data_IF_907436253093
#
_entry.id   IF_907436253093
#
_cell.length_a   1.000
_cell.length_b   1.000
_cell.length_c   1.000
_cell.angle_alpha   90.00
_cell.angle_beta   90.00
_cell.angle_gamma   90.00
#
_symmetry.space_group_name_H-M   'P 1'
#
loop_
_entity.id
_entity.type
_entity.pdbx_description
1 polymer ?
#
# COMPACT_ATOMS: atom_id res chain seq x y z
N UNK A 1 11.20 -30.40 2.49
CA UNK A 1 11.48 -29.92 3.26
C UNK A 1 12.02 -29.84 2.82
N UNK A 2 11.49 -29.54 2.12
CA UNK A 2 11.97 -29.06 2.87
C UNK A 2 12.41 -29.18 3.40
N UNK A 3 11.39 -29.02 3.22
CA UNK A 3 12.25 -29.11 4.09
C UNK A 3 11.98 -28.80 4.49
N UNK A 4 11.27 -28.99 4.46
CA UNK A 4 11.69 -29.16 5.04
C UNK A 4 11.91 -28.90 5.20
N UNK A 5 12.05 -30.07 5.61
CA UNK A 5 12.17 -30.06 5.81
C UNK A 5 12.82 -30.27 5.79
N UNK A 6 12.14 -30.29 6.59
CA UNK A 6 12.39 -30.39 6.43
C UNK A 6 12.01 -30.98 6.75
N UNK A 7 11.97 -31.34 7.10
CA UNK A 7 11.72 -31.03 7.04
C UNK A 7 11.11 -31.75 7.11
N UNK A 8 11.27 -31.38 7.64
CA UNK A 8 10.78 -31.36 7.51
C UNK A 8 10.48 -31.79 7.06
N UNK A 9 9.82 -32.20 7.45
CA UNK A 9 9.89 -31.98 7.14
C UNK A 9 9.43 -32.84 7.52
N UNK A 10 9.30 -33.14 7.57
CA UNK A 10 8.97 -32.90 7.74
C UNK A 10 8.39 -32.99 7.61
N UNK A 11 7.58 -33.10 7.59
CA UNK A 11 7.21 -33.17 7.25
C UNK A 11 7.13 -33.08 7.38
N UNK A 12 6.07 -33.37 7.60
CA UNK A 12 6.12 -33.28 7.05
C UNK A 12 5.73 -33.60 6.94
N UNK A 13 5.37 -34.06 6.82
CA UNK A 13 5.21 -33.62 6.23
C UNK A 13 4.55 -33.03 6.35
N UNK A 14 3.98 -33.10 6.41
CA UNK A 14 4.37 -32.65 6.34
C UNK A 14 3.72 -31.91 7.12
N UNK A 15 3.48 -32.04 6.70
CA UNK A 15 4.11 -31.55 7.08
C UNK A 15 4.72 -31.13 7.43
N UNK A 16 5.15 -31.90 7.56
CA UNK A 16 5.68 -31.02 7.31
C UNK A 16 6.00 -30.98 7.39
N UNK A 17 5.96 -30.18 8.09
CA UNK A 17 5.84 -29.54 8.23
C UNK A 17 5.84 -28.95 7.13
N UNK A 18 5.53 -29.01 6.57
CA UNK A 18 5.37 -27.99 5.91
C UNK A 18 5.12 -26.56 6.45
N UNK A 19 6.04 -25.72 5.23
CA UNK A 19 6.54 -24.42 5.38
C UNK A 19 5.32 -23.95 5.27
N UNK A 20 5.31 -22.64 6.50
CA UNK A 20 4.65 -21.73 6.67
C UNK A 20 4.86 -20.64 5.93
N UNK A 21 4.14 -19.91 4.95
CA UNK A 21 4.12 -18.82 4.35
C UNK A 21 3.80 -17.56 4.73
N UNK A 22 4.48 -16.39 4.51
CA UNK A 22 4.32 -15.23 4.81
C UNK A 22 3.10 -14.90 4.83
N UNK A 23 2.44 -13.88 5.23
CA UNK A 23 1.18 -13.17 4.09
C UNK A 23 1.68 -12.04 3.86
N UNK A 24 1.25 -11.74 2.68
CA UNK A 24 1.67 -10.61 1.57
C UNK A 24 1.47 -9.31 2.52
N UNK A 25 0.27 -9.21 3.30
CA UNK A 25 0.03 -7.79 4.54
C UNK A 25 0.87 -7.47 5.58
N UNK A 26 1.36 -8.87 6.00
CA UNK A 26 2.83 -8.97 6.60
C UNK A 26 4.08 -8.40 6.45
N UNK A 27 4.26 -7.80 4.65
CA UNK A 27 5.08 -7.78 4.21
C UNK A 27 5.08 -6.22 3.78
N UNK A 28 4.12 -5.59 4.12
CA UNK A 28 3.56 -3.96 4.10
C UNK A 28 4.03 -3.15 5.06
N UNK A 29 4.60 -2.04 4.89
CA UNK A 29 4.46 -1.01 6.28
C UNK A 29 3.02 -0.67 6.51
N UNK A 30 2.80 -0.30 7.28
CA UNK A 30 1.77 0.36 8.17
C UNK A 30 1.41 1.39 9.36
N UNK A 31 0.35 1.96 9.39
CA UNK A 31 0.49 2.75 10.44
C UNK A 31 -1.07 2.97 10.57
N UNK A 32 -1.12 3.97 11.80
CA UNK A 32 -2.34 4.27 11.67
C UNK A 32 -2.58 5.87 12.32
N UNK A 33 -3.50 6.88 11.02
CA UNK A 33 -3.73 8.30 11.26
C UNK A 33 -4.00 8.64 12.45
N UNK A 34 -4.32 10.03 12.55
CA UNK A 34 -4.61 10.70 13.53
C UNK A 34 -5.89 10.27 14.27
N UNK A 35 -6.81 10.10 13.14
CA UNK A 35 -8.46 9.88 13.26
C UNK A 35 -8.80 8.39 13.18
N UNK A 36 -7.34 7.65 13.79
CA UNK A 36 -7.55 6.05 13.78
C UNK A 36 -7.64 5.20 12.47
N UNK A 37 -7.72 5.48 11.48
CA UNK A 37 -7.57 5.09 10.37
C UNK A 37 -6.72 3.98 9.35
N UNK A 38 -6.65 2.99 9.52
CA UNK A 38 -5.39 2.24 9.08
C UNK A 38 -5.12 2.38 7.56
N UNK A 39 -3.67 2.40 7.74
CA UNK A 39 -2.88 2.82 6.41
C UNK A 39 -1.62 1.47 5.58
N UNK A 40 -1.74 1.35 5.21
CA UNK A 40 -0.92 0.12 4.84
C UNK A 40 -0.31 0.65 3.12
N UNK A 41 0.97 0.48 3.07
CA UNK A 41 1.49 0.38 1.34
C UNK A 41 2.72 -0.64 1.66
N UNK A 42 3.16 -0.49 0.33
CA UNK A 42 4.13 -1.70 -0.22
C UNK A 42 5.39 -1.31 -0.21
N UNK A 43 6.28 -2.62 -0.64
CA UNK A 43 8.30 -1.90 -0.10
C UNK A 43 8.13 -1.75 -1.45
N UNK A 44 7.87 -2.72 -2.58
CA UNK A 44 8.19 -2.75 -4.04
C UNK A 44 7.50 -3.55 -4.32
N UNK A 45 7.38 -3.80 -6.09
CA UNK A 45 6.48 -3.31 -6.73
C UNK A 45 5.32 -4.93 -6.54
N UNK A 46 5.38 -6.23 -6.47
CA UNK A 46 4.44 -6.88 -5.67
C UNK A 46 4.01 -6.52 -4.97
N UNK A 47 4.61 -5.71 -3.86
CA UNK A 47 3.27 -5.54 -2.78
C UNK A 47 2.72 -4.48 -2.61
N UNK A 48 3.16 -3.68 -3.92
CA UNK A 48 2.60 -2.32 -4.76
C UNK A 48 1.04 -2.62 -5.01
N UNK A 49 1.56 -4.00 -5.76
CA UNK A 49 0.54 -4.48 -6.63
C UNK A 49 -0.96 -5.38 -5.66
N UNK A 50 -0.28 -5.91 -4.60
CA UNK A 50 -1.41 -6.38 -3.92
C UNK A 50 -2.03 -5.58 -3.06
N UNK A 51 -0.98 -3.97 -2.48
CA UNK A 51 -1.71 -3.14 -2.05
C UNK A 51 -3.43 -2.81 -2.88
N UNK A 52 -2.88 -2.39 -4.49
CA UNK A 52 -3.73 -1.88 -4.87
C UNK A 52 -4.61 -2.74 -5.71
N UNK A 53 -4.72 -3.77 -5.49
CA UNK A 53 -5.51 -5.31 -6.01
C UNK A 53 -6.30 -5.65 -4.89
N UNK A 54 -5.69 -5.66 -3.74
CA UNK A 54 -6.49 -6.90 -3.05
C UNK A 54 -6.95 -6.45 -1.76
N UNK A 55 -6.32 -5.13 -1.33
CA UNK A 55 -6.06 -4.20 0.07
C UNK A 55 -7.18 -2.84 -0.21
N UNK A 56 -7.42 -2.19 -1.33
CA UNK A 56 -8.01 -1.67 -1.93
C UNK A 56 -9.36 -1.85 -2.29
N UNK A 57 -10.50 -1.47 -1.71
CA UNK A 57 -11.81 -1.60 -2.12
C UNK A 57 -12.08 -0.40 -2.52
N UNK A 58 -13.36 -0.99 -3.03
CA UNK A 58 -13.99 0.40 -4.18
C UNK A 58 -13.84 2.31 -3.71
N UNK A 59 -14.58 2.04 -2.22
CA UNK A 59 -14.54 3.30 -1.48
C UNK A 59 -13.17 3.41 -0.93
N UNK A 60 -12.20 2.80 -0.48
CA UNK A 60 -11.04 3.14 0.12
C UNK A 60 -10.39 4.16 -0.74
N UNK A 61 -9.63 5.35 -0.04
CA UNK A 61 -8.80 5.79 -0.62
C UNK A 61 -7.40 5.22 -0.88
N UNK A 62 -6.69 5.63 -1.94
CA UNK A 62 -5.51 5.26 -2.54
C UNK A 62 -4.73 6.67 -2.66
N UNK A 63 -3.48 6.19 -2.41
CA UNK A 63 -2.62 7.43 -2.63
C UNK A 63 -1.49 6.90 -3.01
N UNK A 64 -0.62 8.19 -3.65
CA UNK A 64 0.47 7.79 -4.98
C UNK A 64 1.16 9.14 -4.97
N UNK A 65 3.13 9.17 -5.04
CA UNK A 65 2.98 10.58 -5.25
C UNK A 65 3.18 10.22 -7.22
N UNK A 66 2.88 11.76 -7.70
CA UNK A 66 2.42 11.95 -8.80
C UNK A 66 3.69 12.12 -9.89
N UNK A 67 3.65 11.29 -11.00
CA UNK A 67 4.56 11.47 -11.63
C UNK A 67 6.09 11.12 -11.45
N UNK A 68 6.29 9.73 -10.52
CA UNK A 68 7.19 9.38 -10.04
C UNK A 68 7.12 7.66 -9.57
N UNK A 69 8.17 7.11 -9.31
CA UNK A 69 8.05 5.79 -8.72
C UNK A 69 8.01 5.98 -7.34
N UNK A 70 6.85 5.38 -6.57
CA UNK A 70 6.53 5.30 -5.22
C UNK A 70 5.64 4.15 -4.55
N UNK A 71 5.30 4.44 -3.06
CA UNK A 71 4.76 2.97 -2.71
C UNK A 71 3.14 3.10 -3.36
N UNK A 72 2.70 2.01 -3.13
CA UNK A 72 0.77 2.82 -3.29
C UNK A 72 0.63 2.24 -1.98
N UNK A 73 -0.65 3.63 -1.31
CA UNK A 73 -1.15 3.74 0.13
C UNK A 73 -2.81 3.54 -0.17
N UNK A 74 -2.83 2.61 0.81
CA UNK A 74 -4.01 2.73 1.09
C UNK A 74 -4.68 3.24 2.42
N UNK A 75 -5.41 3.79 2.54
CA UNK A 75 -6.36 4.31 3.46
C UNK A 75 -7.90 3.71 3.76
N UNK A 76 -7.88 2.31 4.93
CA UNK A 76 -9.30 1.47 4.69
C UNK A 76 -10.23 2.82 5.43
N UNK A 77 -10.93 2.99 4.76
CA UNK A 77 -12.57 3.50 5.40
C UNK A 77 -13.47 3.33 4.72
N UNK A 78 -13.52 2.27 3.50
CA UNK A 78 -15.12 1.55 3.12
C UNK A 78 -15.44 3.01 2.73
N UNK A 79 -17.18 2.55 3.15
CA UNK A 79 -18.15 3.78 2.68
C UNK A 79 -18.17 4.85 3.85
N UNK A 80 -17.09 4.91 4.28
CA UNK A 80 -16.68 6.61 4.87
C UNK A 80 -15.71 7.53 5.22
N UNK A 81 -16.33 7.09 3.49
CA UNK A 81 -14.46 8.26 3.32
C UNK A 81 -14.72 9.78 3.84
N UNK A 82 -16.26 10.43 3.69
CA UNK A 82 -16.81 11.67 4.09
C UNK A 82 -16.39 11.89 5.57
N UNK A 83 -15.94 11.03 6.25
CA UNK A 83 -15.75 11.11 7.84
C UNK A 83 -14.08 11.18 7.62
N UNK A 84 -12.97 10.77 6.70
CA UNK A 84 -11.67 10.94 7.06
C UNK A 84 -11.13 12.22 6.77
N UNK A 85 -10.81 12.81 7.92
CA UNK A 85 -10.44 14.66 7.85
C UNK A 85 -9.37 14.93 6.98
N UNK A 86 -9.40 15.74 6.33
CA UNK A 86 -8.18 16.77 6.18
C UNK A 86 -6.88 16.36 6.44
N UNK A 87 -6.64 16.02 7.57
CA UNK A 87 -5.56 16.25 8.68
C UNK A 87 -5.55 14.60 8.15
N UNK A 88 -6.23 13.92 8.17
CA UNK A 88 -6.02 12.20 8.15
C UNK A 88 -5.22 12.17 6.49
N UNK A 89 -5.89 12.73 5.83
CA UNK A 89 -5.65 12.34 4.32
C UNK A 89 -4.44 13.06 4.06
N UNK A 90 -3.55 14.50 4.61
CA UNK A 90 -2.40 14.56 4.51
C UNK A 90 -1.55 13.63 5.62
N UNK A 91 -1.75 13.09 6.10
CA UNK A 91 -0.98 12.42 7.20
C UNK A 91 -0.52 11.30 6.11
N UNK A 92 -1.51 10.25 5.48
CA UNK A 92 -1.47 9.64 4.76
C UNK A 92 -0.88 9.73 3.26
N UNK A 93 -0.84 10.78 2.81
CA UNK A 93 -0.06 11.48 1.55
C UNK A 93 1.53 11.41 2.00
N UNK A 94 1.34 11.96 3.25
CA UNK A 94 2.84 12.02 3.26
C UNK A 94 3.47 11.24 3.73
N UNK A 95 3.01 9.99 3.90
CA UNK A 95 3.44 8.58 3.95
C UNK A 95 3.79 8.07 2.22
N UNK A 96 2.81 8.28 1.43
CA UNK A 96 3.08 8.16 0.19
C UNK A 96 4.31 8.78 -0.36
N UNK A 97 4.07 10.04 0.08
CA UNK A 97 5.23 10.68 -0.76
C UNK A 97 6.89 10.82 -0.07
N UNK A 98 6.93 9.61 1.42
CA UNK A 98 8.25 9.67 2.13
C UNK A 98 8.34 8.48 1.55
N UNK A 99 7.94 7.52 0.91
CA UNK A 99 8.27 6.39 0.10
C UNK A 99 8.24 6.19 -1.28
N UNK A 100 8.73 7.18 -1.85
CA UNK A 100 9.03 7.99 -3.49
C UNK A 100 9.96 8.36 -3.43
N UNK A 101 9.99 8.25 -4.70
CA UNK A 101 11.59 8.96 -5.60
C UNK A 101 11.55 10.43 -4.84
N UNK A 102 11.14 11.01 -4.35
CA UNK A 102 10.58 12.55 -3.76
C UNK A 102 10.97 12.52 -2.48
N UNK A 103 11.19 11.74 -1.67
CA UNK A 103 11.46 11.40 -0.47
C UNK A 103 12.43 12.23 0.32
N UNK A 104 13.32 13.71 -0.28
CA UNK A 104 13.81 14.21 0.07
C UNK A 104 13.82 15.31 -0.56
N UNK A 105 12.51 16.21 -1.06
CA UNK A 105 11.92 17.31 -1.75
C UNK A 105 11.81 17.71 -0.33
N UNK A 106 11.06 18.88 -0.73
CA UNK A 106 10.34 20.15 0.44
C UNK A 106 9.01 19.67 0.43
N UNK A 107 8.34 19.65 -0.64
CA UNK A 107 7.32 19.11 -1.08
C UNK A 107 6.76 18.25 -2.42
N UNK A 108 6.04 17.38 -2.02
CA UNK A 108 5.62 16.27 -3.08
C UNK A 108 3.79 16.42 -3.68
N UNK A 109 4.11 16.24 -4.56
CA UNK A 109 2.30 16.31 -5.40
C UNK A 109 1.53 14.72 -5.50
N UNK A 110 1.03 14.25 -4.27
CA UNK A 110 0.51 13.31 -4.24
C UNK A 110 -1.61 13.02 -4.41
N UNK A 111 -1.28 11.76 -5.92
CA UNK A 111 -2.48 11.70 -6.27
C UNK A 111 -3.68 10.84 -5.10
N UNK A 112 -4.68 11.77 -5.15
CA UNK A 112 -6.03 10.73 -4.14
C UNK A 112 -6.48 10.30 -4.55
N UNK A 113 -7.09 9.12 -4.95
CA UNK A 113 -8.02 8.25 -5.37
C UNK A 113 -8.90 7.98 -4.26
N UNK A 114 -10.45 7.29 -5.62
CA UNK A 114 -10.64 6.26 -4.57
C UNK A 114 -11.04 4.64 -5.37
N UNK A 115 -11.02 4.05 -4.50
CA UNK A 115 -10.30 2.16 -5.21
C UNK A 115 -11.07 1.97 -6.40
N UNK A 116 -12.17 2.18 -6.90
CA UNK A 116 -13.06 2.50 -7.90
C UNK A 116 -12.22 3.10 -9.29
N UNK A 117 -11.42 3.86 -9.08
CA UNK A 117 -11.11 4.46 -10.25
C UNK A 117 -9.21 3.59 -10.15
N UNK A 118 -9.02 2.89 -9.77
CA UNK A 118 -7.62 2.55 -9.68
C UNK A 118 -7.83 1.27 -9.95
N UNK A 119 -7.10 1.31 -11.70
CA UNK A 119 -7.20 -0.65 -12.58
C UNK A 119 -6.33 -0.96 -12.98
N UNK A 120 -6.04 -1.95 -12.98
CA UNK A 120 -4.58 -2.34 -13.38
C UNK A 120 -5.31 -3.28 -14.54
N UNK A 121 -4.56 -2.53 -16.21
CA UNK A 121 -4.55 -2.84 -17.24
C UNK A 121 -4.17 -4.90 -17.44
N UNK A 122 -4.95 -5.45 -18.04
CA UNK A 122 -4.97 -7.01 -18.14
C UNK A 122 -3.75 -6.97 -18.83
N UNK A 123 -2.77 -8.16 -17.92
CA UNK A 123 -1.71 -8.11 -18.39
C UNK A 123 -0.14 -7.22 -18.25
N UNK A 124 -0.35 -6.37 -17.28
CA UNK A 124 0.74 -5.44 -16.75
C UNK A 124 1.55 -5.82 -15.60
N UNK A 125 2.51 -5.49 -15.68
CA UNK A 125 3.76 -5.82 -14.94
C UNK A 125 2.67 -5.62 -13.41
N UNK A 126 3.35 -5.92 -12.18
CA UNK A 126 3.24 -5.59 -10.77
C UNK A 126 3.76 -4.43 -10.78
N UNK A 127 2.66 -3.73 -9.89
CA UNK A 127 2.86 -2.44 -9.43
C UNK A 127 2.40 -1.61 -10.94
N UNK A 128 2.02 -2.01 -11.69
CA UNK A 128 1.59 -0.93 -12.68
C UNK A 128 0.04 -1.09 -12.81
N UNK A 129 -0.55 0.11 -12.44
CA UNK A 129 -1.76 0.36 -12.52
C UNK A 129 -2.07 2.10 -13.49
N UNK A 130 -3.25 2.26 -13.66
CA UNK A 130 -3.66 3.54 -14.25
C UNK A 130 -4.72 3.90 -13.25
N UNK A 131 -5.01 5.46 -13.18
CA UNK A 131 -6.19 6.27 -12.20
C UNK A 131 -6.75 6.87 -13.29
N UNK A 132 -8.01 6.45 -13.17
CA UNK A 132 -9.27 6.99 -14.21
C UNK A 132 -9.91 8.58 -13.48
N UNK A 133 -9.88 8.96 -12.35
CA UNK A 133 -10.38 10.26 -11.58
C UNK A 133 -9.32 10.23 -10.32
N UNK A 134 -8.98 11.03 -10.12
CA UNK A 134 -8.32 11.69 -8.17
C UNK A 134 -8.23 12.94 -8.86
N UNK A 135 -7.51 13.45 -7.36
CA UNK A 135 -7.27 14.80 -6.98
C UNK A 135 -6.02 14.33 -6.64
N UNK A 136 -5.41 15.67 -6.19
CA UNK A 136 -3.78 15.92 -5.73
C UNK A 136 -3.68 17.13 -4.52
N UNK A 137 -3.14 16.32 -3.25
CA UNK A 137 -2.39 17.11 -2.54
C UNK A 137 -1.04 17.50 -2.44
N UNK A 138 -0.86 18.46 -1.92
CA UNK A 138 1.04 18.98 -1.87
C UNK A 138 1.34 18.48 -0.30
N UNK A 139 2.42 17.76 0.06
CA UNK A 139 2.61 17.26 1.20
C UNK A 139 3.92 17.31 1.52
N UNK A 140 4.74 17.42 3.06
CA UNK A 140 5.99 17.08 3.12
C UNK A 140 6.16 15.62 3.15
N UNK A 141 7.42 15.14 2.82
CA UNK A 141 6.99 13.48 2.92
C UNK A 141 7.46 13.45 4.34
N UNK A 142 7.24 12.24 4.91
CA UNK A 142 7.15 11.63 6.15
C UNK A 142 7.44 10.21 5.84
N UNK A 143 8.32 9.74 7.02
CA UNK A 143 8.88 8.16 7.00
C UNK A 143 8.64 7.68 8.35
N UNK A 144 7.98 6.59 8.60
CA UNK A 144 7.79 5.95 9.96
C UNK A 144 8.70 6.27 11.18
N UNK A 145 10.21 6.34 11.00
CA UNK A 145 11.43 6.53 11.42
C UNK A 145 11.31 8.29 12.12
N UNK A 146 10.88 9.22 11.20
CA UNK A 146 10.58 10.91 11.63
C UNK A 146 9.66 10.89 12.94
#
# INVERSE_FOLDING_TARGET
LELETAGMLKQTKGQLGRRQQVKPEDQLYKAVSPGGWQLYWGKNSRTNDYVSRNMTGPQDLWFHAKGMPGSHLVLKCGDSADKVSEEDLHYAAAFAAGYSKGKDDGKVEVIVAQGRDVKKPKGARPGLVTVDSYYTVMVAPRRLED
#
